data_IF_169821588207
#
_entry.id   IF_169821588207
#
_cell.length_a   1.000
_cell.length_b   1.000
_cell.length_c   1.000
_cell.angle_alpha   90.00
_cell.angle_beta   90.00
_cell.angle_gamma   90.00
#
_symmetry.space_group_name_H-M   'P 1'
#
loop_
_entity.id
_entity.type
_entity.pdbx_description
1 polymer ?
#
# COMPACT_ATOMS: atom_id res chain seq x y z
N UNK A 1 -19.79 17.28 -10.87
CA UNK A 1 -18.69 16.19 -9.57
C UNK A 1 -18.86 14.91 -11.03
N UNK A 2 -17.41 14.27 -10.83
CA UNK A 2 -17.22 13.12 -11.72
C UNK A 2 -18.09 11.98 -10.55
N UNK A 3 -18.02 11.14 -11.25
CA UNK A 3 -19.07 10.05 -10.51
C UNK A 3 -17.49 8.62 -9.43
N UNK A 4 -17.18 9.21 -8.67
CA UNK A 4 -16.85 8.81 -7.27
C UNK A 4 -16.96 7.41 -7.25
N UNK A 5 -17.49 6.63 -8.47
CA UNK A 5 -18.15 5.26 -8.04
C UNK A 5 -17.34 3.95 -8.16
N UNK A 6 -15.88 3.76 -7.77
CA UNK A 6 -14.79 2.77 -8.13
C UNK A 6 -13.90 2.63 -6.57
N UNK A 7 -14.74 1.15 -6.38
CA UNK A 7 -13.74 0.73 -4.77
C UNK A 7 -12.87 -0.41 -5.30
N UNK A 8 -11.79 0.19 -5.03
CA UNK A 8 -10.48 -0.74 -4.83
C UNK A 8 -9.87 -1.70 -3.77
N UNK A 9 -10.22 -3.33 -3.95
CA UNK A 9 -10.07 -4.35 -2.83
C UNK A 9 -11.08 -4.19 -1.54
N UNK A 10 -10.19 -4.82 -0.75
CA UNK A 10 -11.21 -4.88 0.29
C UNK A 10 -11.40 -3.92 1.52
N UNK A 11 -12.68 -3.88 1.93
CA UNK A 11 -12.92 -3.15 3.25
C UNK A 11 -11.85 -3.64 4.53
N UNK A 12 -11.69 -2.39 5.45
CA UNK A 12 -11.27 -2.44 6.91
C UNK A 12 -12.18 -2.35 7.42
N UNK A 13 -11.89 -2.91 8.86
CA UNK A 13 -13.18 -2.75 9.70
C UNK A 13 -12.49 -2.30 11.80
N UNK A 14 -12.82 -1.05 11.98
CA UNK A 14 -12.70 -0.77 13.78
C UNK A 14 -13.74 0.11 13.91
N UNK A 15 -14.41 -0.12 15.17
CA UNK A 15 -15.46 0.36 15.96
C UNK A 15 -14.93 1.91 16.28
N UNK A 16 -14.92 3.22 15.35
CA UNK A 16 -14.44 4.05 15.92
C UNK A 16 -15.89 5.03 16.76
N UNK A 17 -17.05 4.72 16.41
CA UNK A 17 -18.03 5.03 17.26
C UNK A 17 -18.50 5.02 18.83
N UNK A 18 -17.61 3.51 19.18
CA UNK A 18 -17.87 2.90 20.16
C UNK A 18 -19.29 2.39 20.18
N UNK A 19 -19.97 1.78 19.53
CA UNK A 19 -21.38 1.26 19.89
C UNK A 19 -20.92 -0.40 20.09
N UNK A 20 -19.96 -0.60 19.88
CA UNK A 20 -19.68 -2.20 19.50
C UNK A 20 -19.81 -3.10 18.67
N UNK A 21 -20.15 -2.18 17.63
CA UNK A 21 -20.04 -2.66 15.68
C UNK A 21 -18.90 -1.55 15.05
N UNK A 22 -18.30 -2.78 13.88
CA UNK A 22 -17.54 -2.35 13.44
C UNK A 22 -17.51 -1.54 12.54
N UNK A 23 -17.33 -0.29 12.63
CA UNK A 23 -17.00 0.47 11.20
C UNK A 23 -16.42 0.20 10.02
N UNK A 24 -17.09 0.92 8.63
CA UNK A 24 -16.49 0.40 7.93
C UNK A 24 -15.35 1.29 6.97
N UNK A 25 -14.02 1.16 6.56
CA UNK A 25 -13.60 1.83 5.99
C UNK A 25 -12.88 1.10 4.27
N UNK A 26 -13.18 2.21 3.35
CA UNK A 26 -12.98 1.71 2.02
C UNK A 26 -12.30 2.92 1.17
N UNK A 27 -11.79 2.35 0.53
CA UNK A 27 -10.74 3.19 -0.49
C UNK A 27 -11.12 2.83 -1.72
N UNK A 28 -10.46 3.99 -2.81
CA UNK A 28 -10.98 3.93 -4.21
C UNK A 28 -10.80 5.33 -4.89
N UNK A 29 -10.96 5.26 -6.26
CA UNK A 29 -10.98 6.52 -7.38
C UNK A 29 -11.40 7.43 -6.73
N UNK A 30 -10.49 8.89 -7.81
CA UNK A 30 -11.25 10.21 -7.22
C UNK A 30 -10.69 10.30 -6.13
N UNK A 31 -9.55 9.87 -4.92
CA UNK A 31 -9.95 10.79 -3.37
C UNK A 31 -10.67 9.83 -2.68
N UNK A 32 -11.34 9.23 -3.07
CA UNK A 32 -12.59 7.92 -2.19
C UNK A 32 -11.93 7.27 -1.26
N UNK A 33 -11.85 7.84 -0.09
CA UNK A 33 -11.29 7.32 1.41
C UNK A 33 -12.58 7.64 2.40
N UNK A 34 -13.60 6.98 2.38
CA UNK A 34 -14.44 7.06 3.23
C UNK A 34 -14.38 6.27 4.76
N UNK A 35 -15.25 6.85 5.98
CA UNK A 35 -16.09 5.62 6.96
C UNK A 35 -17.27 5.49 7.07
N UNK A 36 -17.85 4.75 7.19
CA UNK A 36 -19.17 4.36 7.10
C UNK A 36 -19.87 3.77 8.52
N UNK A 37 -20.58 3.65 9.03
CA UNK A 37 -21.14 3.60 10.43
C UNK A 37 -22.00 2.41 10.31
N UNK A 38 -20.96 1.21 10.47
CA UNK A 38 -21.47 -0.08 10.52
C UNK A 38 -22.71 -0.73 11.36
N UNK A 39 -23.23 -0.07 12.35
CA UNK A 39 -24.63 -0.21 13.01
C UNK A 39 -25.72 0.25 11.53
N UNK A 40 -25.49 1.22 10.68
CA UNK A 40 -26.69 1.82 10.26
C UNK A 40 -26.73 2.46 8.78
N UNK A 41 -25.09 2.18 8.41
CA UNK A 41 -25.00 2.76 6.89
C UNK A 41 -24.48 3.95 6.91
N UNK A 42 -24.35 4.85 7.79
CA UNK A 42 -24.45 6.49 7.43
C UNK A 42 -23.19 6.72 7.22
N UNK A 43 -22.85 7.32 6.41
CA UNK A 43 -21.49 8.18 6.12
C UNK A 43 -20.94 8.89 7.84
N UNK A 44 -19.50 8.56 8.26
CA UNK A 44 -19.30 8.92 9.09
C UNK A 44 -18.13 10.15 8.75
N UNK A 45 -17.18 9.64 7.50
CA UNK A 45 -16.55 11.33 7.08
C UNK A 45 -16.23 10.60 5.67
N UNK A 46 -15.87 11.35 4.98
CA UNK A 46 -15.17 11.47 3.42
C UNK A 46 -14.04 12.36 3.95
N UNK A 47 -12.81 11.79 2.81
CA UNK A 47 -11.81 12.18 2.74
C UNK A 47 -11.65 13.61 1.90
N UNK A 48 -12.25 13.18 1.04
CA UNK A 48 -12.67 14.44 -0.36
C UNK A 48 -13.94 15.20 0.11
N UNK A 49 -14.15 16.44 -0.26
CA UNK A 49 -13.32 17.22 -0.38
C UNK A 49 -12.34 18.39 0.36
N UNK A 50 -13.20 17.71 1.70
CA UNK A 50 -12.32 18.06 2.81
C UNK A 50 -10.56 18.63 3.46
N UNK A 51 -10.01 17.60 2.33
CA UNK A 51 -8.57 17.57 3.08
C UNK A 51 -7.64 18.00 1.72
N UNK A 52 -8.31 18.01 0.71
CA UNK A 52 -7.44 18.18 -0.41
C UNK A 52 -6.80 19.75 -0.52
N UNK A 53 -5.51 19.74 -0.71
CA UNK A 53 -5.13 20.74 -0.89
C UNK A 53 -5.29 21.69 -2.45
N UNK A 54 -5.64 22.75 -2.33
CA UNK A 54 -5.87 23.38 -3.75
C UNK A 54 -4.85 22.82 -5.24
N UNK A 55 -4.20 22.22 -4.96
CA UNK A 55 -3.13 21.68 -6.00
C UNK A 55 -3.19 20.32 -5.92
N UNK A 56 -4.10 19.49 -5.02
CA UNK A 56 -4.60 17.98 -4.97
C UNK A 56 -6.12 18.22 -5.87
N UNK A 57 -5.56 17.69 -7.55
CA UNK A 57 -6.84 17.76 -7.79
C UNK A 57 -8.22 16.76 -7.95
N UNK A 58 -7.87 15.96 -6.94
CA UNK A 58 -8.95 14.73 -6.09
C UNK A 58 -8.81 13.91 -7.45
N UNK A 59 -8.16 13.99 -8.11
CA UNK A 59 -8.08 12.79 -9.56
C UNK A 59 -7.18 11.48 -8.83
N UNK A 60 -6.29 11.54 -8.08
CA UNK A 60 -5.54 10.67 -7.54
C UNK A 60 -6.05 9.52 -6.50
N UNK A 61 -6.25 7.92 -6.77
CA UNK A 61 -6.85 7.01 -5.89
C UNK A 61 -5.99 6.75 -4.78
N UNK A 62 -7.10 5.90 -3.55
CA UNK A 62 -6.38 5.88 -2.76
C UNK A 62 -6.64 4.18 -2.77
N UNK A 63 -5.21 3.51 -2.40
CA UNK A 63 -5.84 1.86 -2.30
C UNK A 63 -6.13 1.34 -1.11
N UNK A 64 -5.79 0.47 -0.35
CA UNK A 64 -5.99 -0.53 0.58
C UNK A 64 -5.56 0.03 1.54
N UNK A 65 -6.47 0.17 2.27
CA UNK A 65 -5.91 0.70 3.81
C UNK A 65 -5.21 0.25 4.31
N UNK A 66 -4.52 0.00 5.34
CA UNK A 66 -3.78 -0.58 6.57
C UNK A 66 -4.29 -0.37 7.58
N UNK A 67 -4.59 -0.72 9.07
CA UNK A 67 -4.16 -0.35 10.42
C UNK A 67 -3.06 0.02 10.88
N UNK A 68 -2.54 1.02 11.88
CA UNK A 68 -1.36 1.18 11.96
C UNK A 68 -1.78 1.21 13.65
N UNK A 69 -0.77 1.36 14.36
CA UNK A 69 -0.91 2.05 16.24
C UNK A 69 -1.57 2.86 15.78
N UNK A 70 -2.58 3.37 17.35
CA UNK A 70 -2.39 5.22 17.42
C UNK A 70 -1.83 5.23 17.42
N UNK A 71 -1.49 6.78 16.50
CA UNK A 71 0.03 7.73 16.35
C UNK A 71 -0.42 9.07 16.92
N UNK A 72 -1.60 9.39 17.34
CA UNK A 72 -1.89 10.80 17.68
C UNK A 72 -2.45 10.68 19.30
N UNK A 73 -2.54 9.46 19.73
CA UNK A 73 -2.81 9.25 21.50
C UNK A 73 -4.88 9.66 21.35
N UNK A 74 -4.88 9.49 20.36
CA UNK A 74 -6.91 9.72 20.62
C UNK A 74 -7.72 7.57 21.02
N UNK A 75 -6.70 7.23 20.72
CA UNK A 75 -7.13 5.38 21.88
C UNK A 75 -7.65 4.35 20.20
N UNK A 76 -7.29 4.89 19.31
CA UNK A 76 -8.15 4.15 18.24
C UNK A 76 -6.76 3.92 17.48
N UNK A 77 -6.54 2.76 16.46
CA UNK A 77 -6.04 2.84 15.52
C UNK A 77 -5.88 3.77 14.34
N UNK A 78 -4.97 4.23 13.40
CA UNK A 78 -4.68 5.15 12.41
C UNK A 78 -4.62 4.38 11.01
N UNK A 79 -4.86 5.08 9.45
CA UNK A 79 -5.14 4.36 8.83
C UNK A 79 -3.85 4.36 8.01
N UNK A 80 -2.86 3.79 6.97
CA UNK A 80 -1.59 3.92 6.28
C UNK A 80 -2.30 3.74 5.20
N UNK A 81 -2.10 4.83 4.07
CA UNK A 81 -2.84 4.57 2.91
C UNK A 81 -1.59 5.13 1.99
N UNK A 82 -1.74 4.00 0.18
CA UNK A 82 -0.66 5.13 -0.76
C UNK A 82 -2.41 5.53 -1.36
N UNK A 83 -1.55 7.11 -2.13
CA UNK A 83 -2.22 7.78 -2.85
C UNK A 83 -1.66 7.99 -4.35
N UNK A 84 -2.14 8.01 -5.19
CA UNK A 84 -1.64 8.14 -5.94
C UNK A 84 -2.36 7.66 -7.60
N UNK A 85 -1.55 7.64 -8.96
CA UNK A 85 -2.50 7.00 -10.25
C UNK A 85 -3.67 8.04 -10.54
N UNK A 86 -3.34 8.63 -11.89
CA UNK A 86 -4.47 9.62 -12.83
C UNK A 86 -5.34 8.70 -13.33
N UNK A 87 -6.30 8.44 -12.56
CA UNK A 87 -7.44 7.21 -13.79
C UNK A 87 -7.59 8.03 -14.46
N UNK A 88 -7.79 9.61 -14.95
CA UNK A 88 -8.03 10.29 -16.01
C UNK A 88 -7.01 10.55 -17.66
N UNK A 89 -5.47 10.21 -16.94
CA UNK A 89 -4.69 10.09 -17.84
C UNK A 89 -4.62 9.50 -18.76
N UNK A 90 -4.20 9.37 -20.25
CA UNK A 90 -3.88 8.13 -21.10
C UNK A 90 -2.83 6.99 -20.67
N UNK A 91 -2.70 6.05 -21.16
CA UNK A 91 -2.13 4.81 -20.57
C UNK A 91 -0.83 4.96 -20.87
N UNK A 92 -0.67 5.87 -21.73
CA UNK A 92 1.05 6.48 -22.21
C UNK A 92 1.69 7.71 -22.05
N UNK A 93 0.53 8.55 -20.94
CA UNK A 93 0.69 9.41 -20.43
C UNK A 93 1.85 9.27 -19.40
N UNK A 94 3.37 9.57 -19.89
CA UNK A 94 4.40 9.86 -19.07
C UNK A 94 4.36 10.68 -18.13
N UNK A 95 3.73 11.89 -18.51
CA UNK A 95 3.15 13.26 -17.07
C UNK A 95 2.77 13.05 -15.93
N UNK A 96 2.97 11.68 -15.02
CA UNK A 96 1.99 11.39 -14.07
C UNK A 96 2.27 12.15 -12.84
N UNK A 97 1.40 12.44 -11.82
CA UNK A 97 1.90 13.09 -10.48
C UNK A 97 2.52 11.89 -9.83
N UNK A 98 3.34 12.41 -8.76
CA UNK A 98 4.04 11.41 -8.35
C UNK A 98 3.30 11.05 -7.08
N UNK A 99 3.40 9.87 -6.17
CA UNK A 99 2.95 8.98 -5.70
C UNK A 99 2.86 9.57 -4.20
N UNK A 100 1.98 8.83 -3.33
CA UNK A 100 2.41 9.57 -2.07
C UNK A 100 1.95 8.02 -1.26
N UNK A 101 2.64 7.95 0.31
CA UNK A 101 2.00 7.48 1.74
C UNK A 101 1.46 8.35 2.45
N UNK A 102 0.43 8.05 3.22
CA UNK A 102 -0.68 8.88 4.08
C UNK A 102 -0.83 8.14 5.41
N UNK A 103 -0.95 8.97 6.22
CA UNK A 103 -1.15 8.43 7.33
C UNK A 103 -2.54 9.37 7.82
N UNK A 104 -3.49 8.80 7.97
CA UNK A 104 -4.98 9.05 8.25
C UNK A 104 -5.49 9.13 9.78
N UNK A 105 -6.22 9.70 10.64
CA UNK A 105 -6.70 9.72 11.46
C UNK A 105 -8.02 9.12 11.25
N UNK A 106 -8.50 7.67 11.57
CA UNK A 106 -9.43 6.87 11.46
C UNK A 106 -10.55 7.68 12.07
N UNK A 107 -10.71 8.29 13.46
CA UNK A 107 -11.61 8.86 13.97
C UNK A 107 -12.52 10.12 13.14
N UNK A 108 -11.70 10.94 12.10
CA UNK A 108 -12.10 11.88 11.77
C UNK A 108 -11.83 11.63 10.12
N UNK A 109 -10.96 11.39 9.43
CA UNK A 109 -10.50 11.33 8.51
C UNK A 109 -9.24 12.40 8.36
N UNK A 110 -8.79 13.37 9.42
CA UNK A 110 -7.82 14.12 9.32
C UNK A 110 -6.28 13.94 9.02
N UNK A 111 -5.61 14.17 8.17
CA UNK A 111 -4.39 13.96 7.86
C UNK A 111 -3.62 13.99 9.20
N UNK A 112 -2.79 13.01 9.16
CA UNK A 112 -1.39 13.18 10.11
C UNK A 112 -0.02 13.43 9.40
N UNK A 113 0.34 12.69 8.64
CA UNK A 113 1.56 12.65 7.97
C UNK A 113 1.49 12.69 5.97
N UNK A 114 2.35 12.96 5.75
CA UNK A 114 1.96 12.49 4.19
C UNK A 114 3.84 12.91 3.44
N UNK A 115 3.90 12.02 2.73
CA UNK A 115 5.52 12.16 2.07
C UNK A 115 5.34 11.41 0.37
N UNK A 116 5.82 12.24 -0.13
CA UNK A 116 6.25 11.62 -1.72
C UNK A 116 6.61 10.75 -1.46
N UNK A 117 6.62 9.72 -2.64
CA UNK A 117 7.59 8.59 -3.25
C UNK A 117 9.09 9.26 -3.64
N UNK A 118 9.99 8.22 -2.90
CA UNK A 118 11.55 8.50 -3.09
C UNK A 118 11.25 9.00 -4.92
N UNK A 119 11.30 8.19 -5.67
CA UNK A 119 11.51 8.13 -7.29
C UNK A 119 10.36 9.26 -8.39
N UNK A 120 9.31 9.53 -7.46
CA UNK A 120 8.93 10.75 -8.31
C UNK A 120 7.64 9.78 -8.83
N UNK A 121 7.58 8.68 -9.38
CA UNK A 121 7.08 7.64 -9.97
C UNK A 121 5.19 7.15 -9.13
N UNK A 122 4.10 7.38 -9.90
CA UNK A 122 2.90 7.05 -9.45
C UNK A 122 2.93 6.08 -8.52
N UNK A 123 1.73 5.47 -7.82
CA UNK A 123 1.78 4.09 -7.17
C UNK A 123 0.62 3.98 -7.23
N UNK A 124 0.22 2.42 -7.66
CA UNK A 124 -1.11 1.91 -7.06
C UNK A 124 -0.70 0.67 -6.42
N UNK A 125 0.24 0.20 -6.01
CA UNK A 125 0.24 -0.51 -4.65
C UNK A 125 -0.60 -0.23 -3.27
N UNK A 126 -1.26 -1.33 -2.86
CA UNK A 126 -1.56 -1.37 -1.44
C UNK A 126 -0.40 -1.48 -0.62
N UNK A 127 0.01 -0.66 0.60
CA UNK A 127 1.04 -0.56 1.87
C UNK A 127 1.21 -1.66 2.58
N UNK A 128 1.91 -2.51 3.03
CA UNK A 128 2.03 -3.43 4.00
C UNK A 128 3.17 -2.68 5.12
N UNK A 129 2.30 -2.70 6.38
CA UNK A 129 3.36 -2.71 7.50
C UNK A 129 3.71 -3.85 8.69
N UNK A 130 4.81 -3.90 8.50
CA UNK A 130 5.20 -4.91 9.61
C UNK A 130 6.72 -5.15 10.29
N UNK A 131 6.94 -5.65 11.05
CA UNK A 131 8.01 -5.59 11.81
C UNK A 131 8.89 -6.59 11.32
N UNK A 132 9.46 -6.23 10.10
CA UNK A 132 10.34 -7.35 8.88
C UNK A 132 11.33 -7.99 10.07
N UNK A 133 11.82 -7.35 11.08
CA UNK A 133 13.33 -7.83 11.48
C UNK A 133 13.14 -8.56 13.02
N UNK A 134 12.09 -8.15 13.17
CA UNK A 134 11.31 -8.31 14.69
C UNK A 134 12.34 -7.69 15.68
N UNK A 135 12.80 -6.74 16.17
CA UNK A 135 13.00 -5.67 16.80
C UNK A 135 12.70 -4.83 16.95
N UNK A 136 11.20 -4.81 16.68
CA UNK A 136 10.45 -3.46 16.83
C UNK A 136 9.71 -2.20 16.08
N UNK A 137 10.92 -2.11 15.26
CA UNK A 137 10.94 -1.26 14.10
C UNK A 137 9.90 -1.43 12.96
N UNK A 138 8.78 -1.25 13.15
CA UNK A 138 8.27 -0.84 12.18
C UNK A 138 8.14 -0.54 10.45
N UNK A 139 8.14 -1.47 9.09
CA UNK A 139 8.72 -1.18 8.05
C UNK A 139 7.53 -0.42 7.38
N UNK A 140 7.18 0.33 6.21
CA UNK A 140 6.23 0.17 5.09
C UNK A 140 7.17 -0.30 4.05
N UNK A 141 5.86 -1.20 3.65
CA UNK A 141 6.26 -1.76 2.14
C UNK A 141 5.52 -1.40 0.95
N UNK A 142 5.97 -0.75 0.00
CA UNK A 142 5.15 -0.37 -0.92
C UNK A 142 5.82 -0.48 -2.64
N UNK A 143 4.74 -0.63 -3.23
CA UNK A 143 5.66 -0.14 -4.55
C UNK A 143 4.78 1.24 -5.32
N UNK A 144 6.37 1.72 -6.68
CA UNK A 144 5.64 2.42 -7.20
C UNK A 144 5.50 2.11 -9.05
N UNK A 145 5.79 3.02 -9.93
CA UNK A 145 5.26 2.61 -11.06
C UNK A 145 4.17 1.96 -11.04
N UNK A 146 4.05 1.67 -12.81
CA UNK A 146 2.42 1.71 -13.35
C UNK A 146 2.76 0.01 -14.21
N UNK A 147 1.37 -0.19 -15.08
CA UNK A 147 1.22 -0.87 -15.72
C UNK A 147 2.44 -0.70 -17.03
N UNK A 148 2.51 0.71 -17.27
CA UNK A 148 3.53 1.04 -18.39
C UNK A 148 4.47 2.32 -18.35
N UNK A 149 4.72 2.13 -16.86
CA UNK A 149 5.66 2.72 -16.19
C UNK A 149 6.48 2.01 -15.18
N UNK A 150 8.29 2.58 -15.67
CA UNK A 150 8.56 1.85 -14.38
C UNK A 150 8.48 2.60 -12.93
N UNK A 151 9.19 1.58 -12.19
CA UNK A 151 9.07 1.90 -10.51
C UNK A 151 9.63 1.61 -9.92
N UNK A 152 9.67 1.49 -8.72
CA UNK A 152 10.30 0.39 -7.32
C UNK A 152 9.93 -0.14 -6.44
N UNK A 153 10.39 -1.25 -6.10
CA UNK A 153 9.42 -1.43 -4.20
C UNK A 153 10.56 -1.23 -3.18
N UNK A 154 9.56 -0.24 -2.56
CA UNK A 154 10.84 0.07 -1.44
C UNK A 154 10.27 -0.17 -0.04
N UNK A 155 11.51 -0.23 0.87
CA UNK A 155 11.17 -0.27 2.09
C UNK A 155 11.20 0.77 3.13
N UNK A 156 10.24 1.74 3.88
CA UNK A 156 11.08 2.66 5.07
C UNK A 156 9.96 2.49 6.10
N UNK A 157 11.25 2.74 7.01
CA UNK A 157 11.04 2.67 8.34
C UNK A 157 9.17 4.01 8.73
N UNK A 158 8.29 3.27 9.63
CA UNK A 158 6.90 4.31 9.23
C UNK A 158 7.26 5.59 10.49
N UNK A 159 8.07 5.11 11.21
CA UNK A 159 8.45 6.52 11.80
C UNK A 159 8.87 7.65 10.77
N UNK A 160 10.23 7.47 9.89
CA UNK A 160 10.17 8.41 8.44
C UNK A 160 8.84 8.85 7.96
N UNK A 161 7.92 8.18 7.57
CA UNK A 161 6.70 8.56 7.16
C UNK A 161 6.28 9.48 8.37
N UNK A 162 6.10 9.62 9.21
CA UNK A 162 5.26 10.29 10.48
C UNK A 162 6.11 11.61 10.66
N UNK A 163 7.59 11.83 9.96
CA UNK A 163 8.20 13.01 10.15
C UNK A 163 7.88 13.59 8.40
N UNK A 164 7.14 13.10 7.80
CA UNK A 164 6.81 13.69 6.50
C UNK A 164 7.93 13.36 5.83
N UNK A 165 8.53 12.46 5.80
CA UNK A 165 9.80 11.93 5.38
C UNK A 165 9.94 10.51 4.58
N UNK A 166 9.97 10.07 3.52
CA UNK A 166 10.50 9.13 2.61
C UNK A 166 12.01 8.66 2.18
N UNK A 167 12.73 10.13 2.76
CA UNK A 167 14.17 9.65 2.26
C UNK A 167 15.36 8.68 2.60
N UNK A 168 14.57 7.94 3.97
CA UNK A 168 15.25 6.98 4.40
C UNK A 168 14.76 5.42 3.96
N UNK A 169 14.19 5.79 2.58
CA UNK A 169 13.62 4.07 2.02
C UNK A 169 14.58 3.66 1.10
N UNK A 170 14.26 2.49 1.44
CA UNK A 170 15.57 1.29 1.04
C UNK A 170 14.97 0.58 -0.35
N UNK A 171 15.15 0.42 -1.79
CA UNK A 171 14.95 0.65 -3.01
C UNK A 171 15.32 -1.45 -2.76
N UNK A 172 14.36 -1.91 -2.64
CA UNK A 172 14.00 -3.51 -2.70
C UNK A 172 14.39 -4.17 -4.09
N UNK A 173 13.42 -3.49 -5.14
CA UNK A 173 13.36 -3.88 -6.31
C UNK A 173 13.40 -2.70 -7.43
N UNK A 174 14.06 -2.95 -8.52
CA UNK A 174 13.76 -2.00 -9.49
C UNK A 174 13.16 -2.85 -11.53
N UNK A 175 12.04 -2.11 -11.63
CA UNK A 175 11.91 -2.43 -12.96
C UNK A 175 11.94 -1.04 -13.85
N UNK A 176 12.90 -0.71 -14.59
CA UNK A 176 12.99 -0.07 -15.31
C UNK A 176 11.86 0.37 -16.46
N UNK A 177 11.25 -0.63 -16.74
CA UNK A 177 10.04 -0.29 -17.63
C UNK A 177 8.49 -0.86 -17.03
N UNK A 178 8.29 -1.03 -16.17
CA UNK A 178 6.83 -1.43 -15.13
C UNK A 178 7.12 -1.12 -13.74
N UNK A 179 5.91 -0.80 -13.03
CA UNK A 179 6.03 -0.95 -11.84
C UNK A 179 5.70 -2.27 -11.14
N UNK A 180 5.77 -2.02 -9.49
CA UNK A 180 5.08 -2.85 -8.98
C UNK A 180 3.61 -2.09 -8.19
N UNK A 181 2.56 -2.98 -8.73
CA UNK A 181 1.73 -2.64 -8.64
C UNK A 181 0.99 -3.69 -7.36
N UNK A 182 1.31 -4.85 -7.42
CA UNK A 182 1.10 -6.00 -6.40
C UNK A 182 1.37 -6.08 -4.92
N UNK A 183 0.69 -5.53 -3.92
CA UNK A 183 1.38 -5.54 -2.24
C UNK A 183 2.47 -7.20 -2.15
N UNK A 184 3.12 -6.69 -1.13
CA UNK A 184 4.02 -7.42 -0.92
C UNK A 184 3.40 -8.72 0.48
N UNK A 185 4.07 -9.70 -0.04
CA UNK A 185 3.49 -11.34 1.55
C UNK A 185 4.54 -11.65 1.76
N UNK A 186 4.47 -11.57 3.02
CA UNK A 186 5.63 -11.84 4.20
C UNK A 186 5.18 -13.56 4.37
N UNK A 187 6.48 -13.37 4.30
CA UNK A 187 6.81 -15.33 5.49
C UNK A 187 7.52 -14.87 6.57
N UNK A 188 7.07 -15.40 8.05
CA UNK A 188 7.30 -15.61 9.23
C UNK A 188 8.51 -16.62 9.46
N UNK A 189 10.23 -16.39 9.36
CA UNK A 189 11.03 -17.59 9.79
C UNK A 189 11.00 -17.72 11.01
N UNK A 190 12.23 -18.69 11.06
CA UNK A 190 12.10 -19.26 12.96
C UNK A 190 12.71 -18.15 13.74
N UNK A 191 13.48 -17.07 12.89
CA UNK A 191 14.60 -16.60 13.89
C UNK A 191 13.37 -14.92 14.26
N UNK A 192 11.96 -15.00 13.96
CA UNK A 192 11.09 -14.06 14.68
C UNK A 192 11.39 -12.80 13.10
N UNK A 193 11.72 -12.96 12.10
CA UNK A 193 12.29 -12.00 11.30
C UNK A 193 11.37 -12.78 9.68
N UNK A 194 11.04 -11.39 9.10
CA UNK A 194 10.28 -12.25 7.75
C UNK A 194 10.76 -12.24 6.52
N UNK A 195 10.77 -13.24 5.52
CA UNK A 195 11.51 -12.89 4.33
C UNK A 195 9.97 -11.88 3.57
N UNK A 196 10.47 -11.23 2.28
CA UNK A 196 9.40 -10.46 1.27
C UNK A 196 9.39 -11.86 0.01
N UNK A 197 8.19 -11.29 -0.36
CA UNK A 197 8.10 -11.06 -1.31
C UNK A 197 7.07 -10.74 -2.03
N UNK A 198 7.78 -10.30 -3.94
CA UNK A 198 7.58 -9.04 -3.82
C UNK A 198 7.05 -9.64 -5.81
N UNK A 199 6.39 -8.79 -6.30
CA UNK A 199 6.20 -9.18 -7.54
C UNK A 199 6.28 -7.97 -8.64
N UNK A 200 6.63 -7.37 -9.57
CA UNK A 200 6.75 -6.73 -10.98
C UNK A 200 5.58 -7.03 -11.98
N UNK A 201 5.14 -5.72 -12.37
CA UNK A 201 3.84 -5.76 -13.45
C UNK A 201 4.23 -7.12 -14.34
N UNK A 202 5.77 -6.90 -14.87
CA UNK A 202 6.19 -7.78 -16.13
C UNK A 202 6.41 -9.05 -15.16
N UNK A 203 5.51 -9.57 -14.40
CA UNK A 203 6.01 -11.08 -14.10
C UNK A 203 6.93 -11.56 -13.39
N UNK A 204 8.18 -10.48 -12.62
CA UNK A 204 9.16 -11.19 -12.08
C UNK A 204 8.98 -10.81 -10.55
N UNK A 205 8.93 -12.62 -10.00
CA UNK A 205 8.90 -12.95 -8.64
C UNK A 205 10.20 -12.80 -7.81
N UNK A 206 10.17 -12.05 -6.93
CA UNK A 206 11.18 -11.74 -6.32
C UNK A 206 11.55 -11.79 -4.50
N UNK A 207 12.70 -12.93 -3.85
CA UNK A 207 12.04 -12.70 -2.39
C UNK A 207 13.16 -12.07 -2.01
N UNK A 208 13.34 -11.51 -0.95
CA UNK A 208 14.17 -11.06 -0.47
C UNK A 208 13.96 -11.01 1.24
N UNK A 209 15.58 -11.10 1.63
CA UNK A 209 15.94 -11.32 3.20
C UNK A 209 15.33 -10.15 4.00
N UNK A 210 14.03 -10.73 4.67
CA UNK A 210 13.95 -9.08 5.89
C UNK A 210 15.28 -8.57 6.98
N UNK A 211 16.05 -9.81 7.20
CA UNK A 211 17.10 -9.24 8.33
C UNK A 211 18.28 -8.35 7.27
N UNK A 212 18.65 -7.79 6.31
CA UNK A 212 19.12 -7.07 5.61
C UNK A 212 18.40 -6.58 4.36
N UNK A 213 17.48 -6.69 3.49
CA UNK A 213 16.55 -6.43 2.63
C UNK A 213 17.52 -6.71 1.11
N UNK A 214 18.32 -7.92 1.38
CA UNK A 214 19.07 -8.04 0.29
C UNK A 214 18.22 -9.36 -0.62
N UNK A 215 18.03 -9.02 -2.28
CA UNK A 215 17.64 -10.15 -3.03
C UNK A 215 17.97 -11.40 -2.64
N UNK A 216 17.36 -12.77 -2.37
CA UNK A 216 17.78 -14.21 -1.68
C UNK A 216 17.66 -14.34 -3.30
N UNK A 217 17.11 -14.37 -4.12
CA UNK A 217 16.52 -15.39 -5.08
C UNK A 217 15.57 -14.27 -6.63
N UNK A 218 15.21 -14.33 -7.96
CA UNK A 218 14.09 -14.08 -8.06
C UNK A 218 13.95 -14.94 -9.32
N UNK A 219 12.77 -15.24 -9.94
CA UNK A 219 12.12 -15.73 -10.60
C UNK A 219 11.56 -15.41 -12.12
N UNK A 220 12.20 -14.99 -13.11
CA UNK A 220 11.29 -14.55 -14.39
C UNK A 220 10.16 -15.09 -15.13
N UNK A 221 9.07 -14.85 -15.08
CA UNK A 221 7.78 -15.41 -15.72
C UNK A 221 7.68 -14.31 -17.00
N UNK A 222 8.30 -15.07 -18.22
CA UNK A 222 8.28 -14.08 -19.01
C UNK A 222 6.84 -13.70 -19.94
N UNK A 223 6.55 -12.87 -20.57
CA UNK A 223 5.29 -12.93 -21.33
C UNK A 223 3.78 -12.69 -20.13
N UNK A 224 4.47 -12.46 -19.11
CA UNK A 224 3.67 -12.54 -18.40
C UNK A 224 3.05 -11.17 -17.64
N UNK A 225 1.80 -10.97 -17.07
CA UNK A 225 1.84 -9.56 -16.28
C UNK A 225 1.19 -9.88 -15.20
N UNK A 226 1.39 -9.05 -14.09
CA UNK A 226 0.48 -9.44 -12.49
C UNK A 226 0.07 -7.66 -11.87
N UNK A 227 -0.76 -7.93 -11.41
CA UNK A 227 -0.90 -7.14 -10.26
C UNK A 227 -2.11 -7.86 -8.92
N UNK A 228 -1.69 -9.10 -8.80
CA UNK A 228 -2.23 -10.24 -7.89
C UNK A 228 -1.11 -10.46 -6.78
N UNK A 229 -1.12 -9.96 -5.57
CA UNK A 229 -0.36 -10.16 -4.13
C UNK A 229 0.15 -12.10 -4.53
N UNK A 230 1.23 -12.29 -4.08
CA UNK A 230 1.99 -13.85 -4.04
C UNK A 230 1.30 -14.24 -2.64
N UNK A 231 0.99 -15.37 -2.77
CA UNK A 231 0.28 -16.09 -1.87
C UNK A 231 1.60 -17.14 -1.49
N UNK A 232 1.74 -16.92 0.34
CA UNK A 232 3.17 -18.06 0.66
C UNK A 232 1.70 -18.88 1.46
N UNK A 233 2.74 -20.25 1.35
CA UNK A 233 1.99 -21.38 2.17
C UNK A 233 2.94 -22.60 2.03
N UNK A 234 2.64 -23.48 2.77
CA UNK A 234 3.09 -25.01 2.53
C UNK A 234 2.22 -25.95 2.17
N UNK A 235 2.07 -25.58 0.34
CA UNK A 235 1.68 -26.10 -0.58
C UNK A 235 1.88 -28.04 -1.08
N UNK A 236 2.70 -28.01 -1.18
CA UNK A 236 3.64 -28.99 -1.44
C UNK A 236 4.12 -30.71 -0.02
N UNK A 237 3.66 -29.46 1.04
CA UNK A 237 4.28 -30.73 2.34
C UNK A 237 5.12 -30.57 2.98
N UNK A 238 6.36 -30.15 2.04
CA UNK A 238 8.11 -30.49 2.57
C UNK A 238 8.64 -29.53 3.84
N UNK A 239 8.04 -28.40 4.28
CA UNK A 239 8.00 -27.38 5.36
C UNK A 239 8.72 -26.82 5.16
N UNK A 240 8.78 -26.10 3.67
CA UNK A 240 9.56 -25.10 3.08
C UNK A 240 8.63 -24.21 2.21
N UNK A 241 8.65 -22.88 2.90
CA UNK A 241 7.61 -22.23 2.32
C UNK A 241 7.68 -22.66 0.68
N UNK A 242 6.26 -22.45 -0.10
CA UNK A 242 5.97 -22.47 -1.66
C UNK A 242 5.15 -21.37 -1.96
N UNK A 243 5.22 -20.50 -2.56
CA UNK A 243 4.46 -19.47 -3.41
C UNK A 243 3.70 -19.56 -4.61
N UNK A 244 2.64 -19.16 -4.31
CA UNK A 244 1.19 -19.04 -5.50
C UNK A 244 1.14 -17.97 -6.00
N UNK A 245 1.31 -17.59 -7.83
CA UNK A 245 1.06 -16.60 -8.73
C UNK A 245 -0.22 -16.72 -8.88
N UNK A 246 -0.98 -15.61 -9.10
CA UNK A 246 -1.74 -15.53 -10.71
C UNK A 246 -0.90 -14.34 -11.64
N UNK A 247 -0.92 -15.31 -12.74
CA UNK A 247 -0.60 -14.41 -13.44
C UNK A 247 -1.47 -14.36 -14.71
N UNK A 248 -1.60 -13.38 -15.65
CA UNK A 248 -2.41 -13.14 -16.91
C UNK A 248 -1.55 -13.35 -17.98
#
# INVERSE_FOLDING_TARGET
>A
MGNRNEVFGSAIFQDITNDGIKDVFIAGRQAQLLAINGANGNLLWDYFPYNLNPGDSGLYNFYNPQFISDVNGDGLMDLLVTNGGDHAAPVWDTNRPPGHLMVINALNGNLLAKAVVPDSAETYCSPLVVDIQGNGVQWVLYGTGGETLGGSFWACPLSALLNNTLSPSIALAQDPNFGFIAPASVYKTNNNQYNIYIQSYSGKLIKIKGSNFTQHWSYDLPNTESSAEPVIGNFTGNNNPDVFLSIL
#
